data_IF_520028693095
#
_entry.id   IF_520028693095
#
_cell.length_a   1.000
_cell.length_b   1.000
_cell.length_c   1.000
_cell.angle_alpha   90.00
_cell.angle_beta   90.00
_cell.angle_gamma   90.00
#
_symmetry.space_group_name_H-M   'P 1'
#
loop_
_entity.id
_entity.type
_entity.pdbx_description
1 polymer ?
#
# COMPACT_ATOMS: atom_id res chain seq x y z
N UNK A 1 -24.06 18.29 27.99
CA UNK A 1 -22.85 17.47 29.18
C UNK A 1 -23.14 15.45 28.65
N UNK A 2 -22.24 15.41 27.70
CA UNK A 2 -21.05 14.79 27.18
C UNK A 2 -20.79 13.69 28.39
N UNK A 3 -20.95 12.56 27.71
CA UNK A 3 -20.88 11.49 28.49
C UNK A 3 -19.79 10.21 27.72
N UNK A 4 -18.84 9.82 28.48
CA UNK A 4 -17.38 9.21 28.09
C UNK A 4 -17.16 9.10 26.86
N UNK A 5 -15.62 9.65 27.00
CA UNK A 5 -15.07 9.11 25.81
C UNK A 5 -14.66 7.31 26.07
N UNK A 6 -15.05 6.77 25.19
CA UNK A 6 -14.94 5.24 25.36
C UNK A 6 -13.89 5.34 24.87
N UNK A 7 -12.45 5.00 25.49
CA UNK A 7 -11.10 4.38 25.13
C UNK A 7 -11.11 2.98 24.66
N UNK A 8 -12.07 2.87 23.99
CA UNK A 8 -11.61 1.19 23.16
C UNK A 8 -10.54 1.06 22.63
N UNK A 9 -10.24 -0.67 22.57
CA UNK A 9 -9.14 -0.95 22.68
C UNK A 9 -8.71 -0.76 20.89
N UNK A 10 -7.95 -0.51 20.17
CA UNK A 10 -7.70 -0.15 18.62
C UNK A 10 -7.99 -1.71 17.94
N UNK A 11 -8.73 -1.24 16.84
CA UNK A 11 -9.36 -2.74 16.32
C UNK A 11 -8.83 -3.00 15.41
N UNK A 12 -8.34 -4.49 14.90
CA UNK A 12 -7.77 -4.69 13.99
C UNK A 12 -7.74 -4.58 12.85
N UNK A 13 -7.10 -3.82 11.66
CA UNK A 13 -6.96 -3.71 10.34
C UNK A 13 -7.52 -4.51 9.39
N UNK A 14 -8.62 -4.72 8.77
CA UNK A 14 -9.17 -5.99 7.77
C UNK A 14 -8.99 -5.33 6.25
N UNK A 15 -7.81 -6.15 5.87
CA UNK A 15 -7.25 -6.20 4.92
C UNK A 15 -7.35 -7.07 3.61
N UNK A 16 -8.33 -6.56 2.64
CA UNK A 16 -8.89 -7.62 1.28
C UNK A 16 -7.62 -7.53 0.65
N UNK A 17 -6.62 -8.78 0.31
CA UNK A 17 -5.52 -9.09 -0.78
C UNK A 17 -6.06 -9.79 -2.25
N UNK A 18 -6.36 -8.89 -3.15
CA UNK A 18 -6.24 -9.55 -4.57
C UNK A 18 -4.71 -9.77 -5.36
N UNK A 19 -4.80 -10.81 -5.94
CA UNK A 19 -3.65 -11.45 -6.76
C UNK A 19 -2.54 -12.29 -5.97
N UNK A 20 -1.83 -12.71 -6.38
CA UNK A 20 -0.38 -13.79 -5.84
C UNK A 20 0.83 -12.64 -4.83
N UNK A 21 0.85 -11.41 -5.33
CA UNK A 21 2.07 -10.62 -4.41
C UNK A 21 1.24 -9.75 -4.49
N UNK A 22 0.52 -9.70 -2.70
CA UNK A 22 -0.09 -8.39 -2.62
C UNK A 22 -0.11 -8.83 -0.94
N UNK A 23 0.22 -7.12 -0.40
CA UNK A 23 -0.28 -7.91 1.52
C UNK A 23 -0.94 -8.81 1.98
N UNK A 24 -0.85 -9.75 2.68
CA UNK A 24 -1.49 -10.25 3.19
C UNK A 24 -1.13 -11.84 2.43
N UNK A 25 -1.04 -11.84 1.01
CA UNK A 25 -0.73 -12.93 0.97
C UNK A 25 1.13 -13.68 1.32
N UNK A 26 0.83 -15.08 1.17
CA UNK A 26 2.33 -15.52 0.81
C UNK A 26 3.42 -15.42 0.49
N UNK A 27 3.37 -14.47 -0.58
CA UNK A 27 4.62 -14.09 -1.10
C UNK A 27 5.14 -13.10 -0.39
N UNK A 28 4.79 -12.41 0.35
CA UNK A 28 5.41 -11.36 1.77
C UNK A 28 5.31 -11.47 2.83
N UNK A 29 6.25 -12.93 3.30
CA UNK A 29 6.19 -13.66 4.12
C UNK A 29 6.90 -12.88 5.75
N UNK A 30 7.77 -12.46 5.40
CA UNK A 30 8.02 -11.07 6.43
C UNK A 30 7.68 -9.73 6.56
N UNK A 31 7.23 -9.08 5.70
CA UNK A 31 6.45 -7.97 5.73
C UNK A 31 5.14 -8.45 6.45
N UNK A 32 4.51 -9.15 6.47
CA UNK A 32 3.11 -9.37 6.76
C UNK A 32 3.15 -10.45 8.50
N UNK A 33 4.75 -10.87 8.74
CA UNK A 33 5.08 -11.61 9.98
C UNK A 33 5.60 -9.86 10.76
N UNK A 34 5.86 -8.64 9.93
CA UNK A 34 5.94 -7.45 10.86
C UNK A 34 4.68 -6.86 10.94
N UNK A 35 3.65 -7.28 10.08
CA UNK A 35 2.42 -6.41 10.42
C UNK A 35 1.45 -7.05 11.95
N UNK A 36 1.89 -8.51 11.58
CA UNK A 36 1.44 -9.29 12.50
C UNK A 36 2.11 -9.26 14.03
N UNK A 37 3.13 -8.28 14.13
CA UNK A 37 3.99 -8.36 15.13
C UNK A 37 3.58 -7.42 16.24
N UNK A 38 3.05 -8.15 17.21
CA UNK A 38 2.35 -6.71 18.58
C UNK A 38 3.59 -5.91 18.76
N UNK A 39 5.46 -5.97 18.81
CA UNK A 39 5.55 -4.92 18.66
C UNK A 39 5.34 -3.48 18.11
N UNK A 40 5.52 -3.87 16.93
CA UNK A 40 5.21 -2.85 15.58
C UNK A 40 3.56 -2.72 15.52
N UNK A 41 2.81 -3.59 15.47
CA UNK A 41 0.76 -3.07 15.49
C UNK A 41 0.50 -3.47 17.44
N UNK A 42 0.29 -2.53 17.65
CA UNK A 42 -0.65 -3.15 19.11
C UNK A 42 -0.63 -1.95 19.72
N UNK A 43 -1.60 -2.13 20.80
CA UNK A 43 -1.84 -0.59 22.04
C UNK A 43 -0.43 -0.44 22.79
N UNK A 44 0.30 -1.27 22.71
CA UNK A 44 2.02 -1.22 22.84
C UNK A 44 3.17 -1.01 22.22
N UNK A 45 2.37 -1.34 21.05
CA UNK A 45 3.77 -1.70 19.97
C UNK A 45 4.22 -0.24 18.98
N UNK A 46 5.25 0.12 18.47
CA UNK A 46 5.40 1.24 17.48
C UNK A 46 4.14 1.93 17.03
N UNK A 47 3.51 1.48 16.11
CA UNK A 47 1.91 1.86 15.51
C UNK A 47 0.85 1.48 16.65
N UNK A 48 0.17 2.35 17.50
CA UNK A 48 -0.86 2.55 18.09
C UNK A 48 -2.36 2.24 17.90
N UNK A 49 -2.43 2.36 16.82
CA UNK A 49 -3.89 2.82 16.58
C UNK A 49 -4.60 2.01 16.06
N UNK A 50 -3.73 0.26 15.95
CA UNK A 50 -4.19 -0.81 15.52
C UNK A 50 -3.77 -2.06 16.44
N UNK A 51 -4.95 -3.28 16.93
CA UNK A 51 -4.49 -3.96 17.13
C UNK A 51 -3.91 -5.00 16.85
N UNK A 52 -3.69 -5.56 14.96
CA UNK A 52 -2.93 -6.09 14.43
C UNK A 52 -3.69 -5.73 13.30
N UNK A 53 -3.54 -7.35 12.41
CA UNK A 53 -4.22 -7.62 10.47
C UNK A 53 -4.70 -8.41 10.39
N UNK A 54 -5.94 -8.73 10.38
CA UNK A 54 -6.73 -9.86 9.31
C UNK A 54 -6.07 -9.93 7.60
N UNK A 55 -6.50 -11.00 7.37
CA UNK A 55 -5.73 -11.07 5.79
C UNK A 55 -7.06 -11.41 5.19
N UNK A 56 -7.75 -11.29 4.19
CA UNK A 56 -8.85 -12.21 3.46
C UNK A 56 -8.32 -12.03 1.90
N UNK A 57 -8.47 -13.40 1.13
CA UNK A 57 -8.29 -13.10 -0.04
C UNK A 57 -9.37 -13.09 -0.81
N UNK A 58 -9.35 -12.22 -1.51
CA UNK A 58 -10.51 -11.53 -2.54
C UNK A 58 -10.54 -11.89 -4.13
N UNK A 59 -9.35 -12.87 -4.04
CA UNK A 59 -9.03 -12.84 -5.82
C UNK A 59 -9.80 -13.43 -6.62
N UNK A 60 -11.22 -14.16 -6.12
CA UNK A 60 -11.93 -14.92 -6.77
C UNK A 60 -13.51 -14.31 -6.66
N UNK A 61 -13.41 -13.32 -5.72
CA UNK A 61 -14.69 -13.37 -5.02
C UNK A 61 -14.76 -11.20 -5.91
N UNK A 62 -13.78 -10.40 -5.69
CA UNK A 62 -14.45 -9.56 -6.13
C UNK A 62 -14.45 -8.92 -7.34
N UNK A 63 -15.08 -9.71 -8.58
CA UNK A 63 -15.69 -10.20 -9.34
C UNK A 63 -16.95 -9.61 -9.14
N UNK A 64 -17.31 -10.52 -8.24
CA UNK A 64 -19.25 -10.45 -7.92
C UNK A 64 -19.24 -9.70 -6.83
N UNK A 65 -18.14 -9.31 -5.97
CA UNK A 65 -18.33 -8.65 -4.79
C UNK A 65 -19.18 -6.77 -4.82
N UNK A 66 -19.80 -6.12 -3.88
CA UNK A 66 -20.23 -4.83 -4.21
C UNK A 66 -19.65 -4.20 -3.73
N UNK A 67 -19.40 -2.68 -4.18
CA UNK A 67 -18.37 -1.61 -3.28
C UNK A 67 -18.73 -1.61 -1.65
N UNK A 68 -20.33 -1.28 -1.14
CA UNK A 68 -20.79 -1.38 0.07
C UNK A 68 -20.56 -2.38 0.67
N UNK A 69 -20.28 -3.87 0.24
CA UNK A 69 -19.52 -4.85 0.78
C UNK A 69 -18.16 -4.93 0.98
N UNK A 70 -17.23 -4.18 0.22
CA UNK A 70 -15.98 -3.87 0.50
C UNK A 70 -15.80 -3.21 1.35
N UNK A 71 -16.19 -1.55 1.60
CA UNK A 71 -16.26 -0.81 2.77
C UNK A 71 -16.83 -1.30 4.19
N UNK A 72 -18.02 -2.66 3.73
CA UNK A 72 -18.45 -3.00 5.46
C UNK A 72 -17.26 -4.02 5.39
N UNK A 73 -16.66 -4.66 5.27
CA UNK A 73 -15.69 -5.61 5.70
C UNK A 73 -14.39 -5.35 5.35
N UNK A 74 -13.97 -4.25 5.11
CA UNK A 74 -12.61 -3.92 4.65
C UNK A 74 -12.10 -2.53 4.73
N UNK A 75 -10.99 -2.46 5.56
CA UNK A 75 -10.56 -1.11 5.55
C UNK A 75 -9.27 -0.81 4.64
N UNK A 76 -8.61 -1.48 4.01
CA UNK A 76 -7.92 -1.75 3.20
C UNK A 76 -8.19 -2.52 2.01
N UNK A 77 -8.21 -2.46 0.62
CA UNK A 77 -7.74 -3.36 -0.53
C UNK A 77 -5.91 -3.41 -0.67
N UNK A 78 -5.45 -4.45 -0.63
CA UNK A 78 -4.40 -4.24 -1.40
C UNK A 78 -4.37 -5.09 -2.87
N UNK A 79 -3.79 -4.94 -3.78
CA UNK A 79 -3.85 -5.42 -5.37
C UNK A 79 -2.13 -5.44 -5.90
N UNK A 80 -2.09 -7.14 -6.22
CA UNK A 80 -0.80 -7.44 -6.37
C UNK A 80 -0.93 -7.85 -7.90
N UNK A 81 0.01 -8.39 -8.46
CA UNK A 81 0.98 -8.69 -9.91
C UNK A 81 0.50 -10.14 -10.48
N UNK A 82 0.23 -10.87 -10.01
CA UNK A 82 0.02 -12.16 -10.44
C UNK A 82 -0.70 -12.31 -12.24
N UNK A 83 -1.82 -11.47 -11.61
CA UNK A 83 -3.05 -11.64 -12.91
C UNK A 83 -3.05 -9.86 -13.36
N UNK A 84 -3.74 -9.46 -14.56
CA UNK A 84 -4.14 -8.12 -14.55
C UNK A 84 -5.40 -7.95 -14.06
N UNK A 85 -5.49 -6.95 -13.45
CA UNK A 85 -7.16 -6.33 -12.87
C UNK A 85 -7.98 -6.47 -14.62
N UNK A 86 -9.03 -6.29 -14.17
CA UNK A 86 -9.86 -5.98 -15.21
C UNK A 86 -10.28 -4.47 -15.30
N UNK A 87 -10.77 -3.79 -16.31
CA UNK A 87 -10.93 -2.10 -16.17
C UNK A 87 -12.12 -2.57 -15.15
N UNK A 88 -12.87 -3.24 -15.50
CA UNK A 88 -14.17 -3.55 -14.77
C UNK A 88 -13.91 -3.67 -12.46
N UNK A 89 -12.68 -4.32 -12.42
CA UNK A 89 -12.59 -4.19 -11.20
C UNK A 89 -11.31 -3.49 -10.78
N UNK A 90 -11.07 -2.74 -11.25
CA UNK A 90 -9.96 -1.67 -11.40
C UNK A 90 -10.95 -0.24 -11.06
N UNK A 91 -12.27 -0.21 -11.92
CA UNK A 91 -12.75 1.00 -11.27
C UNK A 91 -14.01 0.82 -10.05
N UNK A 92 -13.93 -0.63 -9.49
CA UNK A 92 -14.59 -1.07 -8.16
C UNK A 92 -13.53 -0.32 -7.41
N UNK A 93 -12.12 -0.83 -7.48
CA UNK A 93 -11.24 -0.44 -6.62
C UNK A 93 -11.17 1.00 -6.36
N UNK A 94 -11.48 2.05 -7.37
CA UNK A 94 -11.47 3.53 -7.55
C UNK A 94 -12.85 3.92 -6.46
N UNK A 95 -13.97 3.23 -7.00
CA UNK A 95 -15.15 3.75 -6.59
C UNK A 95 -15.25 3.39 -4.67
N UNK A 96 -14.58 2.08 -4.32
CA UNK A 96 -14.06 1.91 -3.18
C UNK A 96 -13.19 3.18 -2.20
N UNK A 97 -12.65 3.11 -3.01
CA UNK A 97 -11.79 4.37 -2.52
C UNK A 97 -11.99 5.75 -3.15
N UNK A 98 -12.84 6.31 -3.41
CA UNK A 98 -13.68 7.45 -3.39
C UNK A 98 -14.98 7.47 -2.39
N UNK A 99 -15.17 6.36 -2.02
CA UNK A 99 -16.10 6.05 -0.66
C UNK A 99 -15.42 6.04 0.28
N UNK A 100 -14.17 5.94 0.74
CA UNK A 100 -13.52 5.94 2.26
C UNK A 100 -12.65 5.27 2.67
N UNK A 101 -12.75 3.89 1.34
CA UNK A 101 -11.83 2.53 1.88
C UNK A 101 -10.26 3.05 1.06
N UNK A 102 -9.57 2.46 1.74
CA UNK A 102 -7.90 2.52 1.19
C UNK A 102 -7.36 1.58 0.55
N UNK A 103 -6.71 1.86 -0.53
CA UNK A 103 -5.77 0.53 -1.41
C UNK A 103 -4.65 1.14 -1.58
N UNK A 104 -3.69 -0.19 -1.52
CA UNK A 104 -2.52 -0.05 -1.78
C UNK A 104 -2.40 -1.36 -3.14
N UNK A 105 -1.55 -0.17 -3.60
CA UNK A 105 -1.61 -0.80 -5.47
C UNK A 105 -0.13 -1.03 -5.61
N UNK A 106 0.23 -2.10 -5.94
CA UNK A 106 1.98 -3.13 -6.60
C UNK A 106 1.25 -3.29 -8.01
N UNK A 107 2.43 -2.43 -8.92
CA UNK A 107 2.18 -2.71 -10.30
C UNK A 107 3.97 -3.65 -10.64
N UNK A 108 4.12 -4.10 -12.04
CA UNK A 108 5.05 -4.94 -12.22
C UNK A 108 4.50 -4.60 -13.91
N UNK A 109 5.89 -5.01 -14.41
CA UNK A 109 5.97 -5.08 -16.00
C UNK A 109 4.70 -5.25 -16.68
N UNK A 110 4.08 -4.31 -17.42
CA UNK A 110 2.71 -4.78 -17.95
C UNK A 110 1.44 -4.96 -17.03
N UNK A 111 1.47 -4.74 -16.06
CA UNK A 111 0.64 -5.13 -14.60
C UNK A 111 0.22 -3.85 -14.11
N UNK A 112 -1.06 -3.45 -13.94
CA UNK A 112 -1.25 -2.39 -13.06
C UNK A 112 -2.04 -1.45 -13.86
N UNK A 113 -2.15 -1.11 -15.65
CA UNK A 113 -2.07 -0.42 -15.97
C UNK A 113 -3.92 0.02 -16.16
N UNK A 114 -4.43 -0.89 -15.65
CA UNK A 114 -6.13 -0.60 -15.30
C UNK A 114 -6.37 0.42 -14.24
N UNK A 115 -5.34 -0.13 -13.26
CA UNK A 115 -5.56 0.66 -11.99
C UNK A 115 -4.90 2.09 -11.89
N UNK A 116 -3.67 2.26 -12.74
CA UNK A 116 -3.58 3.26 -12.98
C UNK A 116 -4.17 4.62 -13.49
N UNK A 117 -4.99 3.93 -14.83
CA UNK A 117 -5.89 4.93 -15.34
C UNK A 117 -7.11 5.15 -14.46
N UNK A 118 -7.93 4.24 -13.76
CA UNK A 118 -8.46 4.25 -12.88
C UNK A 118 -8.77 5.07 -12.13
N UNK A 119 -6.95 5.63 -11.73
CA UNK A 119 -7.32 6.79 -10.73
C UNK A 119 -6.69 7.79 -11.19
N UNK A 120 -6.96 7.94 -12.46
CA UNK A 120 -6.66 9.60 -13.41
C UNK A 120 -4.99 9.22 -13.95
N UNK A 121 -4.57 8.48 -13.90
CA UNK A 121 -3.32 8.44 -14.80
C UNK A 121 -3.07 8.16 -16.27
N UNK A 122 -2.02 8.30 -16.94
CA UNK A 122 -2.24 7.90 -18.43
C UNK A 122 -0.92 6.57 -18.96
N UNK A 123 -0.98 6.29 -19.84
CA UNK A 123 -0.76 5.53 -20.69
C UNK A 123 -0.25 3.72 -19.81
N UNK A 124 0.48 3.30 -20.14
CA UNK A 124 0.82 2.01 -19.72
C UNK A 124 2.14 1.62 -18.48
N UNK A 125 1.73 0.49 -17.74
CA UNK A 125 2.62 0.19 -16.90
C UNK A 125 4.35 -0.41 -17.91
N UNK A 126 5.03 0.30 -17.68
CA UNK A 126 6.28 -0.21 -18.61
C UNK A 126 7.41 -0.88 -17.68
N UNK A 127 8.29 -1.54 -18.67
CA UNK A 127 9.61 -2.74 -17.78
C UNK A 127 10.24 -1.39 -16.94
N UNK A 128 11.13 -1.36 -16.07
CA UNK A 128 11.48 -0.52 -15.11
C UNK A 128 12.73 -0.84 -14.58
N UNK A 129 13.27 -0.62 -13.76
CA UNK A 129 14.77 -1.12 -12.97
C UNK A 129 14.08 -1.19 -11.49
N UNK A 130 14.46 -2.20 -10.55
CA UNK A 130 14.13 -2.50 -9.40
C UNK A 130 14.55 -1.98 -8.21
N UNK A 131 15.08 -0.68 -8.66
CA UNK A 131 16.06 0.20 -7.26
C UNK A 131 15.27 1.58 -7.43
N UNK A 132 15.13 2.00 -5.91
CA UNK A 132 14.33 3.66 -6.05
C UNK A 132 15.22 4.55 -4.98
N UNK A 133 15.00 5.61 -4.41
CA UNK A 133 15.33 6.19 -3.57
C UNK A 133 13.85 6.81 -2.78
N UNK A 134 13.66 6.88 -1.74
CA UNK A 134 12.55 7.82 -1.05
C UNK A 134 13.06 9.21 -0.84
N UNK A 135 11.91 10.13 -1.27
CA UNK A 135 11.84 11.39 -1.60
C UNK A 135 12.06 12.11 -0.03
N UNK A 136 11.89 13.62 0.66
CA UNK A 136 12.27 13.85 1.85
C UNK A 136 10.63 14.01 2.17
N UNK A 137 9.98 13.71 1.55
CA UNK A 137 8.09 13.89 2.07
C UNK A 137 8.12 13.46 3.32
N UNK A 138 7.40 13.82 3.83
CA UNK A 138 6.98 14.10 5.77
C UNK A 138 6.68 12.56 5.75
N UNK A 139 6.12 11.86 5.21
CA UNK A 139 5.22 10.70 4.93
C UNK A 139 6.83 9.68 5.45
N UNK A 140 7.50 9.86 4.73
CA UNK A 140 8.77 8.81 5.06
C UNK A 140 9.48 9.21 6.13
N UNK A 141 9.03 10.06 7.15
CA UNK A 141 9.57 10.97 8.32
C UNK A 141 8.14 10.11 9.20
N UNK A 142 7.85 9.14 9.20
CA UNK A 142 6.83 8.58 10.55
C UNK A 142 7.20 7.97 11.65
N UNK A 143 6.01 7.21 12.02
CA UNK A 143 6.19 6.73 13.64
C UNK A 143 6.98 5.84 13.67
N UNK A 144 7.52 4.99 12.77
CA UNK A 144 8.85 4.10 12.81
C UNK A 144 10.23 4.73 12.20
N UNK A 145 10.36 5.75 11.83
CA UNK A 145 11.52 6.61 12.16
C UNK A 145 11.87 7.15 10.84
N UNK A 146 13.04 8.20 10.62
CA UNK A 146 13.25 8.85 9.34
C UNK A 146 13.92 7.71 7.93
N UNK A 147 13.39 7.71 7.39
CA UNK A 147 13.74 6.70 6.24
C UNK A 147 13.56 7.94 4.82
N UNK A 148 13.73 9.34 4.66
CA UNK A 148 13.98 10.21 3.66
C UNK A 148 15.25 9.77 3.20
N UNK A 149 15.28 10.11 1.60
CA UNK A 149 16.48 9.81 1.10
C UNK A 149 17.46 8.65 1.28
N UNK A 150 16.75 7.54 1.41
CA UNK A 150 17.39 6.14 1.87
C UNK A 150 17.20 5.23 0.53
N UNK A 151 18.23 4.49 0.14
CA UNK A 151 18.27 3.39 -1.10
C UNK A 151 16.80 2.68 -1.04
N UNK A 152 16.30 2.57 -1.86
CA UNK A 152 15.06 1.36 -1.66
C UNK A 152 15.17 0.38 -3.13
N UNK A 153 15.12 -1.30 -2.53
CA UNK A 153 15.93 -2.36 -3.38
C UNK A 153 14.46 -3.28 -3.86
N UNK A 154 14.12 -3.16 -4.68
CA UNK A 154 13.26 -4.24 -5.37
C UNK A 154 13.76 -5.61 -5.45
N UNK A 155 12.82 -6.41 -6.00
CA UNK A 155 13.60 -8.11 -6.45
C UNK A 155 12.72 -8.24 -7.85
N UNK A 156 13.01 -9.28 -8.81
CA UNK A 156 13.19 -9.59 -9.93
C UNK A 156 12.54 -8.46 -10.68
N UNK A 157 11.23 -8.19 -11.25
CA UNK A 157 10.54 -7.41 -11.89
C UNK A 157 10.08 -6.07 -11.39
N UNK A 158 9.92 -5.42 -12.57
CA UNK A 158 9.48 -3.76 -11.78
C UNK A 158 8.79 -3.03 -13.22
N UNK A 159 7.35 -2.49 -12.26
CA UNK A 159 6.95 -1.44 -12.99
C UNK A 159 7.35 -0.42 -13.20
N UNK A 160 7.26 0.50 -14.63
CA UNK A 160 7.78 1.94 -15.10
C UNK A 160 6.90 2.85 -15.20
N UNK A 161 6.68 3.59 -14.47
CA UNK A 161 5.71 4.68 -14.63
C UNK A 161 6.53 6.42 -14.36
N UNK A 162 6.20 6.92 -15.59
CA UNK A 162 6.69 8.37 -15.48
C UNK A 162 6.17 9.66 -15.32
N UNK A 163 6.98 10.35 -14.47
CA UNK A 163 6.36 11.60 -14.00
C UNK A 163 5.00 12.02 -14.58
N UNK A 164 5.22 12.33 -16.08
CA UNK A 164 4.16 12.68 -16.98
C UNK A 164 3.12 11.63 -17.07
N UNK A 165 3.11 10.21 -16.44
CA UNK A 165 1.95 9.66 -16.43
C UNK A 165 0.91 9.62 -14.97
N UNK A 166 1.08 10.22 -13.87
CA UNK A 166 0.63 10.39 -12.61
C UNK A 166 -0.44 11.70 -13.01
N UNK A 167 -1.61 11.29 -12.05
CA UNK A 167 -2.86 11.93 -12.16
C UNK A 167 -2.29 13.63 -11.78
N UNK A 168 -2.86 14.53 -11.70
CA UNK A 168 -2.85 16.04 -11.43
C UNK A 168 -2.39 16.76 -9.92
N UNK A 169 -3.18 15.57 -9.09
CA UNK A 169 -2.98 15.65 -7.68
C UNK A 169 -1.97 14.67 -6.73
N UNK A 170 -0.88 14.03 -7.38
CA UNK A 170 -0.12 13.18 -6.88
C UNK A 170 0.59 13.66 -5.78
N UNK A 171 1.58 13.00 -4.97
CA UNK A 171 2.58 13.24 -3.94
C UNK A 171 3.23 12.27 -3.97
N UNK A 172 5.02 12.84 -4.09
CA UNK A 172 5.85 11.59 -4.46
C UNK A 172 6.53 11.07 -2.89
N UNK A 173 6.20 9.57 -2.77
CA UNK A 173 7.32 8.72 -1.48
C UNK A 173 8.37 8.66 -2.16
N UNK A 174 8.57 8.64 -3.00
CA UNK A 174 10.04 7.20 -3.85
C UNK A 174 9.99 7.75 -5.62
N UNK A 175 11.23 7.79 -6.03
CA UNK A 175 11.66 7.86 -7.36
C UNK A 175 12.82 6.81 -8.04
N UNK A 176 12.83 6.96 -9.14
CA UNK A 176 14.22 6.39 -9.91
C UNK A 176 14.50 7.62 -10.89
N UNK A 177 15.56 8.17 -10.45
CA UNK A 177 16.30 9.41 -11.00
C UNK A 177 15.38 10.59 -11.09
N UNK A 178 15.29 11.51 -11.69
CA UNK A 178 14.24 12.89 -11.77
C UNK A 178 12.88 12.33 -12.84
N UNK A 179 12.82 11.58 -13.42
CA UNK A 179 11.74 10.87 -14.18
C UNK A 179 11.07 10.18 -14.08
N UNK A 180 10.89 8.84 -13.09
CA UNK A 180 10.38 8.07 -12.72
C UNK A 180 9.80 8.00 -11.18
N UNK A 181 8.30 7.75 -11.39
CA UNK A 181 7.79 7.32 -9.87
C UNK A 181 8.19 6.09 -9.78
N UNK A 182 8.09 5.96 -8.16
CA UNK A 182 8.09 4.54 -7.64
C UNK A 182 6.78 4.55 -6.62
N UNK A 183 6.91 5.17 -5.85
CA UNK A 183 5.96 5.23 -5.07
C UNK A 183 5.24 6.72 -4.79
N UNK A 184 4.23 6.55 -4.93
CA UNK A 184 2.80 7.73 -5.00
C UNK A 184 2.11 7.45 -4.51
N UNK A 185 1.15 9.10 -3.44
CA UNK A 185 0.25 9.02 -3.06
C UNK A 185 -0.95 9.45 -4.04
N UNK A 186 -2.13 9.17 -4.01
CA UNK A 186 -3.30 9.68 -5.01
C UNK A 186 -4.36 9.52 -4.60
N UNK A 187 -5.51 9.66 -5.23
CA UNK A 187 -7.41 9.30 -5.15
C UNK A 187 -7.48 10.04 -4.30
N UNK A 188 -9.20 10.45 -4.02
CA UNK A 188 -9.76 10.84 -2.52
C UNK A 188 -9.03 11.14 -1.26
N UNK A 189 -8.72 11.87 -1.21
CA UNK A 189 -8.26 12.26 0.19
C UNK A 189 -6.83 11.56 0.51
N UNK A 190 -6.12 10.92 -0.62
CA UNK A 190 -4.88 10.52 -0.76
C UNK A 190 -4.81 9.26 -0.03
N UNK A 191 -6.13 8.08 -0.58
CA UNK A 191 -6.65 7.09 -0.17
C UNK A 191 -5.76 6.04 -1.20
N UNK A 192 -4.71 6.50 -2.22
CA UNK A 192 -5.03 5.28 -3.33
C UNK A 192 -3.11 5.54 -3.17
N UNK A 193 -1.92 4.63 -2.29
CA UNK A 193 -0.81 4.26 -2.46
C UNK A 193 -0.43 3.65 -3.28
N UNK A 194 0.52 3.76 -4.28
CA UNK A 194 1.13 2.87 -5.82
C UNK A 194 2.41 2.54 -5.27
N UNK A 195 2.79 1.48 -5.78
CA UNK A 195 4.17 0.84 -5.40
C UNK A 195 4.76 0.70 -6.93
N UNK A 196 5.65 0.66 -7.44
CA UNK A 196 6.33 0.25 -8.58
C UNK A 196 6.38 -1.04 -8.79
N UNK A 197 6.75 -1.83 -7.66
CA UNK A 197 7.05 -2.74 -8.06
C UNK A 197 7.02 -3.63 -6.62
N UNK A 198 6.48 -4.83 -6.52
CA UNK A 198 5.80 -5.63 -5.11
C UNK A 198 7.19 -6.35 -4.48
N UNK A 199 8.08 -6.15 -5.44
CA UNK A 199 9.58 -6.58 -4.72
C UNK A 199 9.93 -6.21 -3.60
N UNK A 200 9.74 -4.86 -4.06
CA UNK A 200 10.20 -4.33 -2.61
C UNK A 200 9.95 -4.55 -1.06
N UNK A 201 8.83 -5.55 -1.08
CA UNK A 201 8.12 -6.03 0.32
C UNK A 201 8.51 -7.29 0.66
N UNK A 202 9.52 -7.69 -0.86
CA UNK A 202 9.98 -9.06 -0.41
C UNK A 202 11.44 -9.02 -0.62
N UNK A 203 12.22 -8.01 -0.70
CA UNK A 203 13.41 -7.59 -0.72
C UNK A 203 14.25 -8.13 0.42
N UNK A 204 15.68 -8.51 -0.04
CA UNK A 204 16.51 -8.91 1.34
C UNK A 204 16.58 -8.39 2.91
N UNK A 205 15.98 -7.08 2.07
CA UNK A 205 16.51 -5.74 3.66
C UNK A 205 14.98 -6.04 4.55
N UNK A 206 14.03 -6.49 3.65
CA UNK A 206 12.69 -6.95 4.80
C UNK A 206 12.82 -8.31 5.46
N UNK A 207 13.03 -8.37 6.46
CA UNK A 207 13.80 -9.51 7.06
C UNK A 207 13.20 -9.66 8.45
N UNK A 208 12.77 -11.07 9.01
CA UNK A 208 11.91 -11.33 10.59
C UNK A 208 10.89 -10.60 10.77
N UNK A 209 10.51 -9.99 12.21
CA UNK A 209 9.75 -9.48 12.68
C UNK A 209 9.49 -8.12 13.09
N UNK A 210 11.18 -8.04 13.49
CA UNK A 210 11.51 -6.13 13.71
C UNK A 210 11.42 -5.61 12.78
N UNK A 211 10.74 -3.99 12.67
CA UNK A 211 11.31 -2.65 12.00
C UNK A 211 12.55 -2.23 12.02
N UNK A 212 13.78 -2.57 11.35
CA UNK A 212 14.72 -1.88 11.68
C UNK A 212 15.65 -1.48 10.76
N UNK A 213 15.77 -2.39 8.88
CA UNK A 213 16.11 -1.35 8.37
C UNK A 213 15.31 -0.45 7.63
N UNK A 214 16.33 0.09 7.00
CA UNK A 214 15.80 1.78 6.30
C UNK A 214 14.60 1.74 5.35
N UNK A 215 14.61 0.40 4.61
CA UNK A 215 13.85 0.37 4.00
C UNK A 215 12.22 0.00 4.65
N UNK A 216 12.28 -0.85 6.13
CA UNK A 216 11.14 -1.27 6.93
C UNK A 216 11.01 -0.11 6.71
N UNK A 217 11.29 0.80 7.60
CA UNK A 217 11.24 2.08 8.34
C UNK A 217 10.44 2.72 7.26
N UNK A 218 10.36 2.76 6.10
CA UNK A 218 9.79 3.46 4.75
C UNK A 218 8.30 3.01 4.34
N UNK A 219 8.76 1.71 4.24
CA UNK A 219 7.60 0.85 3.90
C UNK A 219 6.45 0.78 5.25
N UNK A 220 7.00 0.83 6.50
CA UNK A 220 6.18 0.77 7.30
C UNK A 220 5.07 2.21 7.83
N UNK A 221 6.53 3.10 7.62
CA UNK A 221 5.70 4.79 7.50
C UNK A 221 4.71 4.79 6.75
N UNK A 222 4.64 4.12 5.18
CA UNK A 222 3.85 4.04 4.07
C UNK A 222 2.27 3.24 4.81
N UNK A 223 3.12 2.11 5.37
CA UNK A 223 1.77 1.66 5.85
C UNK A 223 1.01 2.84 7.28
N UNK A 224 1.66 2.90 7.67
CA UNK A 224 1.34 3.65 8.97
C UNK A 224 0.35 5.06 8.45
N UNK A 225 0.90 5.68 7.06
CA UNK A 225 -0.01 6.24 6.66
C UNK A 225 -1.35 5.80 6.25
N UNK A 226 -1.31 4.59 5.23
CA UNK A 226 -2.16 4.19 4.96
C UNK A 226 -3.57 3.61 6.15
N UNK A 227 -3.05 3.13 7.28
CA UNK A 227 -4.02 3.53 8.57
C UNK A 227 -4.35 4.50 8.72
N UNK A 228 -3.83 5.76 9.05
CA UNK A 228 -4.07 7.02 9.54
C UNK A 228 -5.28 7.75 8.42
N UNK A 229 -5.58 6.90 6.90
CA UNK A 229 -6.44 7.10 5.82
C UNK A 229 -8.12 6.25 6.41
N UNK A 230 -7.88 5.37 7.23
CA UNK A 230 -8.58 4.38 7.60
C UNK A 230 -9.82 4.94 8.15
N UNK A 231 -11.28 4.59 9.02
CA UNK A 231 -11.72 5.03 9.38
C UNK A 231 -11.72 4.09 10.76
N UNK A 232 -10.72 3.81 11.34
CA UNK A 232 -10.14 2.83 11.97
C UNK A 232 -9.98 3.82 13.67
#
# INVERSE_FOLDING_TARGET
MSDAGGGGRPESARVAFWSTFSIGSTNFPNFNSQLTSANNYSAFGTYKNVSGFEFTNVTSTLAGTTVESLLANFDIISTGTGVNMSAADAAKVKEYVDRGGVALIMLDPARGSELLTAFGGNGTVATGTINGTSTTDDVNNGVFGDARDIALTGVATSGRITMSQLPTDNKLLANEATSNARVWITGTNGRAIFFWDEGVFRAPAVAGTVVDTPQELFLHNVMAYALSRTAL
#
